data_IF_594046717990
#
_entry.id   IF_594046717990
#
_cell.length_a   1.000
_cell.length_b   1.000
_cell.length_c   1.000
_cell.angle_alpha   90.00
_cell.angle_beta   90.00
_cell.angle_gamma   90.00
#
_symmetry.space_group_name_H-M   'P 1'
#
loop_
_entity.id
_entity.type
_entity.pdbx_description
1 polymer ?
#
# COMPACT_ATOMS: atom_id res chain seq x y z
N UNK A 1 23.03 6.84 5.03
CA UNK A 1 22.35 7.31 4.12
C UNK A 1 21.84 5.60 3.90
N UNK A 2 22.63 4.96 3.61
CA UNK A 2 22.88 3.24 3.57
C UNK A 2 21.97 2.91 4.66
N UNK A 3 22.01 3.32 5.84
CA UNK A 3 21.41 2.49 6.99
C UNK A 3 20.11 2.99 6.98
N UNK A 4 19.67 3.81 6.57
CA UNK A 4 18.27 4.94 6.54
C UNK A 4 17.46 3.80 5.31
N UNK A 5 17.94 4.02 4.14
CA UNK A 5 18.04 2.73 3.04
C UNK A 5 17.49 1.64 3.44
N UNK A 6 17.92 1.02 3.90
CA UNK A 6 17.93 -0.63 4.69
C UNK A 6 16.74 -0.33 5.53
N UNK A 7 16.38 0.63 6.45
CA UNK A 7 15.04 0.67 7.29
C UNK A 7 13.93 0.69 6.61
N UNK A 8 13.90 1.85 5.80
CA UNK A 8 12.94 2.08 4.48
C UNK A 8 12.30 0.64 4.09
N UNK A 9 14.01 0.00 3.09
CA UNK A 9 13.42 -1.34 2.69
C UNK A 9 12.79 -2.49 3.49
N UNK A 10 13.48 -2.67 4.81
CA UNK A 10 13.00 -3.33 5.72
C UNK A 10 11.50 -3.06 5.89
N UNK A 11 10.99 -1.77 6.27
CA UNK A 11 9.38 -1.12 6.46
C UNK A 11 8.66 -1.99 5.17
N UNK A 12 8.86 -1.89 4.00
CA UNK A 12 8.52 -2.32 2.72
C UNK A 12 7.99 -4.19 3.18
N UNK A 13 9.42 -4.75 3.41
CA UNK A 13 9.57 -6.01 3.65
C UNK A 13 8.36 -6.63 5.13
N UNK A 14 8.45 -6.00 5.70
CA UNK A 14 7.75 -5.93 7.01
C UNK A 14 5.74 -6.17 6.76
N UNK A 15 5.85 -4.51 5.62
CA UNK A 15 4.22 -4.82 4.86
C UNK A 15 4.05 -5.93 4.52
N UNK A 16 4.84 -6.51 3.37
CA UNK A 16 4.57 -7.55 2.32
C UNK A 16 4.64 -8.19 2.95
N UNK A 17 5.12 -8.72 4.02
CA UNK A 17 5.00 -10.26 4.75
C UNK A 17 3.94 -10.30 5.71
N UNK A 18 3.44 -9.49 6.66
CA UNK A 18 2.60 -9.30 7.72
C UNK A 18 0.89 -9.25 6.27
N UNK A 19 1.08 -8.55 4.80
CA UNK A 19 -0.28 -9.10 4.50
C UNK A 19 -0.27 -10.07 3.73
N UNK A 20 0.96 -10.72 3.58
CA UNK A 20 1.11 -12.19 2.53
C UNK A 20 0.54 -13.12 3.69
N UNK A 21 0.90 -12.81 5.27
CA UNK A 21 0.63 -13.49 6.45
C UNK A 21 -1.14 -13.43 6.48
N UNK A 22 -1.54 -12.54 5.63
CA UNK A 22 -3.51 -12.21 6.13
C UNK A 22 -3.00 -12.36 7.76
N UNK A 23 -2.28 -11.33 8.48
CA UNK A 23 -2.31 -10.98 9.68
C UNK A 23 -2.47 -10.08 9.85
N UNK A 24 -3.67 -9.66 10.62
CA UNK A 24 -4.36 -8.22 10.19
C UNK A 24 -3.77 -7.36 11.63
N UNK A 25 -3.44 -8.25 12.39
CA UNK A 25 -2.52 -7.52 14.07
C UNK A 25 -1.44 -7.10 13.58
N UNK A 26 -0.43 -8.14 12.78
CA UNK A 26 0.90 -7.72 12.89
C UNK A 26 0.99 -6.37 11.55
N UNK A 27 0.01 -6.43 10.79
CA UNK A 27 -0.64 -5.35 9.57
C UNK A 27 -0.27 -3.87 10.60
N UNK A 28 -0.93 -3.97 11.34
CA UNK A 28 -1.68 -3.10 12.09
C UNK A 28 -0.32 -2.22 13.11
N UNK A 29 0.85 -3.47 13.65
CA UNK A 29 1.83 -3.22 14.48
C UNK A 29 3.02 -2.14 13.48
N UNK A 30 2.88 -2.42 12.22
CA UNK A 30 3.26 -1.37 11.29
C UNK A 30 3.07 0.24 11.40
N UNK A 31 1.89 0.45 12.24
CA UNK A 31 2.05 2.05 12.00
C UNK A 31 2.35 2.01 13.64
N UNK A 32 2.43 4.05 13.50
CA UNK A 32 2.07 4.23 14.80
C UNK A 32 0.71 4.34 15.96
N UNK A 33 0.73 4.78 17.12
CA UNK A 33 -0.32 4.51 17.75
C UNK A 33 -1.46 5.19 16.80
N UNK A 34 -1.83 6.36 16.57
CA UNK A 34 -2.47 7.18 16.31
C UNK A 34 -2.15 7.32 14.42
N UNK A 35 -1.93 6.16 13.91
CA UNK A 35 -1.40 6.15 12.51
C UNK A 35 -2.91 5.81 12.08
N UNK A 36 -3.15 6.52 10.64
CA UNK A 36 -4.17 6.57 9.79
C UNK A 36 -3.76 5.69 8.35
N UNK A 37 -4.85 5.21 8.08
CA UNK A 37 -4.65 4.33 6.26
C UNK A 37 -6.42 4.43 5.77
N UNK A 38 -5.96 4.78 4.61
CA UNK A 38 -7.13 4.75 3.71
C UNK A 38 -7.08 3.90 3.05
N UNK A 39 -7.64 2.65 1.90
CA UNK A 39 -8.22 2.15 1.51
C UNK A 39 -7.96 2.05 -0.06
N UNK A 40 -8.17 1.08 -0.83
CA UNK A 40 -8.35 1.73 -2.48
C UNK A 40 -9.88 1.83 -2.66
N UNK A 41 -11.06 1.49 -1.59
CA UNK A 41 -12.24 2.29 -1.34
C UNK A 41 -12.54 3.15 -1.37
N UNK A 42 -11.20 3.98 -0.66
CA UNK A 42 -11.50 5.59 0.05
C UNK A 42 -11.59 5.27 1.34
N UNK A 43 -11.99 4.56 2.34
CA UNK A 43 -12.25 3.44 3.30
C UNK A 43 -11.54 4.58 4.31
N UNK A 44 -11.55 5.46 5.01
CA UNK A 44 -10.21 5.92 6.18
C UNK A 44 -10.85 5.07 7.71
N UNK A 45 -9.15 5.26 8.43
CA UNK A 45 -9.29 4.65 9.64
C UNK A 45 -8.40 5.32 10.26
N UNK A 46 -8.49 5.65 11.58
CA UNK A 46 -7.43 5.96 12.59
C UNK A 46 -7.08 5.10 13.68
N UNK A 47 -5.42 4.73 14.37
CA UNK A 47 -5.15 4.40 15.06
C UNK A 47 -5.13 2.47 14.37
N UNK A 48 -4.38 1.75 15.66
CA UNK A 48 -4.26 0.49 15.13
C UNK A 48 -5.23 -0.51 15.19
N UNK A 49 -6.06 -0.50 16.39
CA UNK A 49 -6.90 -1.01 16.70
C UNK A 49 -8.02 -0.90 15.56
N UNK A 50 -8.37 0.20 14.84
CA UNK A 50 -9.27 0.31 13.50
C UNK A 50 -8.83 -0.31 12.37
N UNK A 51 -7.54 -0.10 11.96
CA UNK A 51 -6.57 -0.62 11.01
C UNK A 51 -6.97 -2.14 11.29
N UNK A 52 -6.29 -2.59 11.92
CA UNK A 52 -6.44 -4.57 12.32
C UNK A 52 -7.83 -4.74 12.16
N UNK A 53 -9.07 -3.68 12.38
CA UNK A 53 -10.26 -4.28 12.26
C UNK A 53 -10.62 -4.54 10.85
N UNK A 54 -10.37 -3.16 10.18
CA UNK A 54 -10.70 -3.40 8.73
C UNK A 54 -10.16 -3.85 7.71
N UNK A 55 -8.63 -4.85 7.98
CA UNK A 55 -7.94 -5.91 7.84
C UNK A 55 -8.14 -7.21 8.09
N UNK A 56 -9.24 -7.74 9.47
CA UNK A 56 -9.47 -9.05 9.70
C UNK A 56 -10.49 -9.17 8.44
N UNK A 57 -11.50 -8.86 7.97
CA UNK A 57 -12.59 -9.78 7.68
C UNK A 57 -11.88 -9.88 5.76
N UNK A 58 -11.49 -8.99 4.93
CA UNK A 58 -10.93 -8.77 3.89
C UNK A 58 -9.58 -10.31 4.00
N UNK A 59 -9.00 -9.89 5.04
CA UNK A 59 -7.68 -10.97 4.98
C UNK A 59 -8.11 -12.38 5.20
N UNK A 60 -9.30 -12.89 5.72
CA UNK A 60 -9.76 -13.99 5.90
C UNK A 60 -11.26 -14.45 5.15
N UNK A 61 -11.63 -13.84 3.90
CA UNK A 61 -12.31 -13.94 2.67
C UNK A 61 -11.66 -13.12 1.28
N UNK A 62 -11.84 -12.19 0.61
CA UNK A 62 -11.61 -11.79 -0.60
C UNK A 62 -9.87 -11.92 -1.14
N UNK A 63 -9.43 -12.05 0.33
CA UNK A 63 -7.61 -11.77 0.11
C UNK A 63 -7.02 -13.18 0.58
N UNK A 64 -7.82 -13.88 0.87
CA UNK A 64 -7.09 -15.01 1.47
C UNK A 64 -6.02 -15.46 1.40
N UNK A 65 -6.32 -16.03 -0.10
CA UNK A 65 -5.70 -16.47 -1.15
C UNK A 65 -4.61 -15.64 -2.07
N UNK A 66 -4.63 -14.70 -1.90
CA UNK A 66 -4.09 -13.40 -2.85
C UNK A 66 -3.02 -13.37 -2.19
N UNK A 67 -1.71 -12.79 -2.88
CA UNK A 67 -0.33 -12.82 -2.71
C UNK A 67 0.41 -11.43 -3.33
N UNK A 68 0.64 -10.77 -2.40
CA UNK A 68 1.22 -9.11 -2.84
C UNK A 68 2.58 -8.89 -2.78
N UNK A 69 3.04 -8.46 -4.37
CA UNK A 69 4.57 -8.64 -4.54
C UNK A 69 4.56 -6.58 -4.82
N UNK A 70 5.86 -6.58 -4.14
CA UNK A 70 6.28 -5.31 -4.27
C UNK A 70 6.95 -4.85 -5.76
N UNK A 71 6.16 -4.00 -6.79
CA UNK A 71 7.15 -4.27 -7.98
C UNK A 71 8.08 -3.05 -8.32
N UNK A 72 8.13 -1.81 -7.41
CA UNK A 72 9.25 -1.08 -7.74
C UNK A 72 8.96 0.62 -5.71
N UNK A 73 9.95 0.87 -5.66
CA UNK A 73 9.94 1.87 -4.68
C UNK A 73 10.65 2.65 -4.78
N UNK A 74 10.12 3.84 -4.70
CA UNK A 74 10.36 5.66 -4.52
C UNK A 74 10.51 5.65 -3.34
N UNK A 75 11.54 6.59 -2.48
CA UNK A 75 11.26 7.33 -1.47
C UNK A 75 12.15 8.78 -1.22
N UNK A 76 11.58 9.59 -0.84
CA UNK A 76 12.03 10.59 -0.25
C UNK A 76 12.01 11.50 1.13
N UNK A 77 13.08 11.51 1.56
CA UNK A 77 12.69 12.81 2.43
C UNK A 77 12.12 13.65 2.65
N UNK A 78 11.13 14.24 3.49
CA UNK A 78 10.62 15.01 3.44
C UNK A 78 10.87 16.26 4.84
N UNK A 79 11.27 15.62 5.75
CA UNK A 79 12.23 16.18 7.01
C UNK A 79 12.85 15.44 7.60
N UNK A 80 13.30 15.82 8.72
CA UNK A 80 14.31 15.14 9.66
C UNK A 80 13.32 13.65 10.01
N UNK A 81 14.23 12.51 10.40
CA UNK A 81 13.32 11.34 10.39
C UNK A 81 12.03 11.18 9.74
N UNK A 82 11.77 11.67 8.83
CA UNK A 82 10.25 11.57 8.64
C UNK A 82 10.33 11.37 6.73
N UNK A 83 9.79 10.90 5.88
CA UNK A 83 9.74 10.37 4.77
C UNK A 83 8.87 9.77 4.15
N UNK A 84 8.29 9.88 2.49
CA UNK A 84 7.50 9.29 1.56
C UNK A 84 7.84 8.15 1.17
N UNK A 85 7.25 7.18 0.69
CA UNK A 85 7.74 5.65 -0.05
C UNK A 85 6.11 5.34 -0.82
N UNK A 86 6.79 5.78 -1.93
CA UNK A 86 5.77 5.04 -3.18
C UNK A 86 5.87 3.78 -3.30
N UNK A 87 5.40 2.80 -3.43
CA UNK A 87 5.66 1.52 -3.87
C UNK A 87 4.43 0.71 -4.58
N UNK A 88 4.76 0.77 -5.73
CA UNK A 88 3.84 0.03 -6.86
C UNK A 88 3.97 -1.59 -6.29
N UNK A 89 2.69 -2.33 -6.63
CA UNK A 89 1.85 -3.23 -6.11
C UNK A 89 1.59 -4.14 -7.36
N UNK A 90 1.53 -5.40 -6.93
CA UNK A 90 0.37 -6.50 -7.40
C UNK A 90 0.35 -7.56 -6.90
N UNK A 91 -1.10 -7.69 -7.11
CA UNK A 91 -1.37 -9.28 -6.43
C UNK A 91 -2.38 -9.83 -7.06
N UNK A 92 -2.26 -11.50 -6.56
CA UNK A 92 -2.37 -12.27 -7.45
C UNK A 92 -3.73 -13.23 -6.38
N UNK A 93 -4.66 -13.78 -7.13
CA UNK A 93 -5.44 -14.81 -6.15
C UNK A 93 -6.08 -14.02 -5.65
N UNK A 94 -6.79 -13.16 -5.79
CA UNK A 94 -7.94 -12.19 -5.19
C UNK A 94 -9.08 -12.85 -5.38
N UNK A 95 -10.09 -12.78 -4.95
CA UNK A 95 -11.82 -13.56 -5.60
C UNK A 95 -12.93 -12.62 -5.35
N UNK A 96 -13.78 -12.88 -5.26
CA UNK A 96 -15.21 -12.35 -5.15
C UNK A 96 -15.62 -12.37 -3.82
N UNK A 97 -16.67 -12.24 -3.31
CA UNK A 97 -16.83 -12.54 -1.83
C UNK A 97 -17.96 -14.02 -2.25
N UNK A 98 -18.57 -14.11 -3.14
CA UNK A 98 -18.63 -15.39 -3.39
C UNK A 98 -17.74 -16.63 -4.00
N UNK A 99 -16.27 -15.99 -4.15
CA UNK A 99 -15.65 -17.10 -4.46
C UNK A 99 -14.85 -17.05 -5.68
N UNK A 100 -15.34 -16.66 -6.86
CA UNK A 100 -14.76 -16.41 -7.64
C UNK A 100 -13.76 -15.22 -8.38
N UNK A 101 -12.53 -16.84 -8.82
CA UNK A 101 -10.99 -15.78 -9.63
C UNK A 101 -12.11 -14.45 -10.36
N UNK A 102 -10.41 -13.00 -9.94
CA UNK A 102 -10.30 -11.64 -10.84
C UNK A 102 -9.57 -11.74 -11.13
N UNK A 103 -9.08 -10.92 -12.25
CA UNK A 103 -7.50 -10.73 -12.05
C UNK A 103 -6.86 -9.72 -11.62
N UNK A 104 -5.62 -10.45 -11.72
CA UNK A 104 -4.64 -9.51 -11.19
C UNK A 104 -4.87 -8.42 -11.30
N UNK A 105 -4.12 -7.75 -10.37
CA UNK A 105 -4.75 -6.15 -9.60
C UNK A 105 -3.13 -6.01 -9.30
N UNK A 106 -3.41 -4.00 -9.74
CA UNK A 106 -1.98 -3.30 -9.49
C UNK A 106 -2.48 -2.20 -9.36
N UNK A 107 -1.40 -1.69 -8.50
CA UNK A 107 -1.88 -0.12 -7.63
C UNK A 107 -0.97 -0.02 -7.31
N UNK A 108 -1.12 1.56 -6.26
CA UNK A 108 0.14 2.77 -5.68
C UNK A 108 0.18 2.50 -4.09
N UNK A 109 0.64 1.84 -3.38
CA UNK A 109 0.50 2.72 -2.20
C UNK A 109 1.79 3.73 -1.81
N UNK A 110 1.17 5.19 -1.11
CA UNK A 110 1.90 5.66 -0.68
C UNK A 110 1.60 5.72 1.10
N UNK A 111 3.26 5.64 1.50
CA UNK A 111 3.36 6.04 3.03
C UNK A 111 4.07 7.20 3.25
N UNK A 112 3.55 7.62 4.40
CA UNK A 112 4.56 8.35 5.19
C UNK A 112 4.65 7.96 6.36
N UNK A 113 6.61 7.73 6.99
CA UNK A 113 6.98 6.83 7.95
C UNK A 113 7.70 8.20 8.95
N UNK A 114 8.38 7.53 10.01
CA UNK A 114 9.28 8.15 10.69
C UNK A 114 10.10 6.76 11.00
N UNK A 115 11.10 7.64 10.82
CA UNK A 115 12.22 6.74 11.68
C UNK A 115 12.60 6.84 13.02
N UNK A 116 11.68 7.58 14.18
CA UNK A 116 11.99 8.11 15.13
C UNK A 116 11.71 7.20 16.19
N UNK A 117 12.97 6.97 17.22
CA UNK A 117 12.77 5.97 18.63
C UNK A 117 13.59 4.28 17.99
N UNK A 118 14.06 5.07 16.92
CA UNK A 118 15.06 3.80 15.92
C UNK A 118 13.75 2.39 15.48
N UNK A 119 13.04 2.81 15.42
CA UNK A 119 11.76 1.94 14.83
C UNK A 119 11.21 2.87 13.44
N UNK A 120 11.09 2.16 12.22
CA UNK A 120 10.56 2.93 11.08
C UNK A 120 8.99 2.04 11.09
N UNK A 121 8.34 2.98 11.49
CA UNK A 121 6.52 2.67 11.52
C UNK A 121 6.03 3.60 10.00
N UNK A 122 4.65 3.87 10.13
CA UNK A 122 3.57 4.38 9.02
C UNK A 122 2.82 5.20 10.05
N UNK A 123 3.47 6.69 9.63
CA UNK A 123 2.29 7.63 9.94
C UNK A 123 0.72 7.78 9.49
N UNK A 124 1.03 7.43 8.08
CA UNK A 124 -0.12 8.04 7.13
C UNK A 124 0.01 7.00 5.77
N UNK A 125 -0.71 6.30 5.84
CA UNK A 125 -0.87 4.96 4.79
C UNK A 125 -2.42 5.38 3.63
N UNK A 126 -1.69 5.55 2.35
CA UNK A 126 -2.91 5.78 1.32
C UNK A 126 -2.73 4.40 0.48
N UNK A 127 -3.83 3.85 -0.14
CA UNK A 127 -3.72 2.84 -1.07
C UNK A 127 -4.72 3.21 -2.42
N UNK A 128 -3.97 2.65 -3.15
CA UNK A 128 -4.54 3.14 -4.59
C UNK A 128 -4.53 1.78 -5.45
N UNK A 129 -5.68 1.74 -6.23
CA UNK A 129 -5.81 0.41 -7.53
C UNK A 129 -6.23 1.20 -8.26
N UNK A 130 -5.12 0.45 -9.89
CA UNK A 130 -5.51 1.20 -11.07
C UNK A 130 -6.63 0.73 -11.79
N UNK A 131 -7.04 -0.20 -11.49
CA UNK A 131 -8.55 -0.73 -12.13
C UNK A 131 -9.81 0.50 -11.65
N UNK A 132 -10.14 1.01 -12.74
CA UNK A 132 -11.00 2.25 -12.29
C UNK A 132 -11.63 1.92 -13.62
N UNK A 133 -12.99 2.58 -13.85
CA UNK A 133 -13.67 3.06 -14.53
C UNK A 133 -13.40 3.75 -15.98
N UNK A 134 -12.03 4.41 -15.77
CA UNK A 134 -11.22 5.39 -16.96
C UNK A 134 -9.78 4.44 -17.01
N UNK A 135 -9.54 4.79 -18.60
CA UNK A 135 -8.34 4.36 -18.80
C UNK A 135 -7.27 5.65 -18.56
N UNK A 136 -6.04 5.98 -18.44
CA UNK A 136 -5.63 6.94 -18.38
C UNK A 136 -5.76 8.25 -19.80
N UNK A 137 -5.56 7.32 -20.71
CA UNK A 137 -6.48 8.30 -22.23
C UNK A 137 -7.97 8.47 -22.48
N UNK A 138 -8.85 8.13 -21.23
CA UNK A 138 -10.03 9.07 -21.10
C UNK A 138 -10.34 10.45 -20.60
N UNK A 139 -8.96 10.31 -20.20
CA UNK A 139 -8.84 11.37 -18.73
C UNK A 139 -7.61 12.37 -19.22
N UNK A 140 -6.63 12.10 -20.99
CA UNK A 140 -6.11 12.89 -21.19
C UNK A 140 -7.18 13.58 -22.77
N UNK A 141 -6.73 14.83 -23.19
CA UNK A 141 -7.39 15.86 -23.78
C UNK A 141 -6.92 15.22 -25.27
N UNK A 142 -5.65 14.86 -25.33
CA UNK A 142 -5.30 14.99 -26.94
C UNK A 142 -3.86 13.90 -26.67
N UNK A 143 -3.29 13.67 -28.01
CA UNK A 143 -2.26 12.51 -27.92
C UNK A 143 -1.23 13.13 -27.58
N UNK A 144 -0.76 14.46 -27.15
CA UNK A 144 0.56 15.15 -26.61
C UNK A 144 0.22 14.51 -25.10
N UNK A 145 -0.57 14.90 -24.03
CA UNK A 145 -0.60 14.17 -23.63
C UNK A 145 -0.50 12.85 -22.71
N UNK A 146 -1.08 12.02 -23.57
CA UNK A 146 -0.74 10.75 -23.43
C UNK A 146 0.57 10.26 -23.49
N UNK A 147 1.51 10.98 -24.40
CA UNK A 147 2.92 10.55 -24.09
C UNK A 147 3.56 10.70 -22.54
N UNK A 148 2.87 11.97 -21.71
CA UNK A 148 3.32 11.93 -19.99
C UNK A 148 2.96 10.85 -19.66
N UNK A 149 1.78 9.82 -19.91
CA UNK A 149 1.73 8.82 -19.11
C UNK A 149 2.34 7.47 -19.49
N UNK A 150 3.05 7.41 -20.16
CA UNK A 150 4.07 6.20 -20.78
C UNK A 150 5.53 6.07 -19.87
N UNK A 151 6.12 7.16 -19.36
CA UNK A 151 6.65 7.37 -18.96
C UNK A 151 6.96 6.59 -17.36
N UNK A 152 5.69 6.56 -17.14
CA UNK A 152 6.01 5.63 -15.83
C UNK A 152 6.01 4.06 -15.92
#
# INVERSE_FOLDING_TARGET
MSDEITKINALIENFTTAWNRHNAKEFAELFVNDGEWTDVLGQHVKGKEQIEKLHEYPFKSVLKDATLTIISIRNRFLAKDIFSIDAEWKTTGNKTPDGKSIPDRKGLLDLIATLEGGNTRIILGHNVDYTTAYSRNDLLHDSKDADITNSR
#
